data_IF_576127597726
#
_entry.id   IF_576127597726
#
_cell.length_a   1.000
_cell.length_b   1.000
_cell.length_c   1.000
_cell.angle_alpha   90.00
_cell.angle_beta   90.00
_cell.angle_gamma   90.00
#
_symmetry.space_group_name_H-M   'P 1'
#
loop_
_entity.id
_entity.type
_entity.pdbx_description
1 polymer ?
#
# COMPACT_ATOMS: atom_id res chain seq x y z
N UNK A 1 51.69 52.62 13.26
CA UNK A 1 50.18 52.45 11.82
C UNK A 1 49.77 51.10 11.67
N UNK A 2 49.26 50.52 12.51
CA UNK A 2 48.45 49.18 13.19
C UNK A 2 47.12 48.91 12.16
N UNK A 3 47.03 48.29 11.88
CA UNK A 3 46.09 48.08 11.12
C UNK A 3 45.15 46.57 11.62
N UNK A 4 43.65 46.67 12.53
CA UNK A 4 43.03 46.16 13.00
C UNK A 4 42.53 45.29 12.05
N UNK A 5 42.98 43.74 12.39
CA UNK A 5 41.93 42.87 11.57
C UNK A 5 41.13 42.42 12.47
N UNK A 6 39.65 42.68 11.78
CA UNK A 6 38.10 42.11 12.74
C UNK A 6 38.49 40.60 11.83
N UNK A 7 38.29 39.62 13.34
CA UNK A 7 38.28 38.12 12.85
C UNK A 7 36.66 37.59 12.91
N UNK A 8 35.86 37.71 11.76
CA UNK A 8 34.84 37.31 12.16
C UNK A 8 34.46 35.59 12.21
N UNK A 9 33.93 35.62 13.53
CA UNK A 9 34.32 34.09 14.22
C UNK A 9 32.28 33.66 13.47
N UNK A 10 32.31 32.85 12.52
CA UNK A 10 30.85 31.96 11.97
C UNK A 10 31.15 31.13 12.73
N UNK A 11 30.30 30.81 13.54
CA UNK A 11 29.45 29.99 14.36
C UNK A 11 28.33 29.11 13.61
N UNK A 12 29.06 27.88 12.86
CA UNK A 12 27.85 27.16 12.72
C UNK A 12 27.61 26.41 13.05
N UNK A 13 26.26 26.58 13.95
CA UNK A 13 25.26 25.34 14.53
C UNK A 13 25.15 24.51 13.41
N UNK A 14 25.47 23.53 13.24
CA UNK A 14 25.44 22.20 13.14
C UNK A 14 23.99 21.83 13.74
N UNK A 15 22.78 21.90 13.27
CA UNK A 15 21.75 20.95 13.49
C UNK A 15 22.23 19.76 12.97
N UNK A 16 22.18 18.80 13.51
CA UNK A 16 22.50 17.03 13.61
C UNK A 16 20.69 17.28 13.84
N UNK A 17 19.84 17.26 12.54
CA UNK A 17 18.62 16.64 12.43
C UNK A 17 19.00 15.24 12.70
N UNK A 18 18.81 14.73 13.42
CA UNK A 18 18.38 13.17 13.76
C UNK A 18 17.23 12.52 13.11
N UNK A 19 17.31 12.19 12.13
CA UNK A 19 16.30 11.41 11.25
C UNK A 19 16.16 10.27 11.88
N UNK A 20 14.68 10.02 12.76
CA UNK A 20 14.23 9.05 13.42
C UNK A 20 13.93 8.23 12.18
N UNK A 21 14.91 7.37 11.42
CA UNK A 21 14.22 6.37 10.65
C UNK A 21 13.14 5.88 11.16
N UNK A 22 11.43 5.99 11.22
CA UNK A 22 10.72 5.32 11.79
C UNK A 22 10.26 4.17 10.43
N UNK A 23 11.41 2.91 10.51
CA UNK A 23 10.82 1.49 9.79
C UNK A 23 9.56 1.53 9.83
N UNK A 24 8.51 1.67 9.16
CA UNK A 24 6.78 1.64 9.17
C UNK A 24 6.95 -0.50 8.72
N UNK A 25 6.64 -0.98 9.83
CA UNK A 25 6.51 -2.26 9.82
C UNK A 25 5.01 -2.61 8.72
N UNK A 26 5.60 -3.15 7.30
CA UNK A 26 4.39 -3.12 6.32
C UNK A 26 3.96 -4.45 6.53
N UNK A 27 2.37 -4.73 6.53
CA UNK A 27 1.68 -5.75 7.02
C UNK A 27 1.67 -6.71 5.55
N UNK A 28 2.70 -7.90 5.46
CA UNK A 28 2.64 -8.77 3.87
C UNK A 28 2.10 -9.84 4.37
N UNK A 29 1.47 -10.44 3.29
CA UNK A 29 1.29 -11.92 3.63
C UNK A 29 1.40 -12.60 2.39
N UNK A 30 1.96 -13.90 2.28
CA UNK A 30 1.61 -14.84 1.10
C UNK A 30 1.52 -16.40 1.68
N UNK A 31 0.70 -17.70 1.02
CA UNK A 31 0.65 -18.44 0.99
C UNK A 31 1.74 -19.48 1.60
N UNK A 32 2.02 -19.76 2.83
CA UNK A 32 3.08 -21.03 2.64
C UNK A 32 3.07 -21.97 3.77
N UNK A 33 4.08 -23.08 3.84
CA UNK A 33 3.67 -24.41 4.36
C UNK A 33 4.31 -23.87 6.19
N UNK A 34 4.28 -24.55 6.70
CA UNK A 34 4.29 -24.16 7.83
C UNK A 34 4.94 -25.90 8.72
N UNK A 35 6.21 -26.09 9.11
CA UNK A 35 6.80 -27.18 10.05
C UNK A 35 6.78 -26.54 11.83
N UNK A 36 7.33 -27.40 11.93
CA UNK A 36 7.76 -27.50 13.65
C UNK A 36 6.45 -27.73 14.46
N UNK A 37 6.00 -27.60 15.70
CA UNK A 37 5.04 -28.00 16.63
C UNK A 37 3.97 -26.91 16.34
N UNK A 38 2.48 -27.33 16.67
CA UNK A 38 1.65 -26.67 17.17
C UNK A 38 1.87 -25.06 17.66
N UNK A 39 2.91 -24.90 18.89
CA UNK A 39 2.90 -24.01 19.60
C UNK A 39 3.93 -23.31 19.00
N UNK A 40 4.70 -23.30 17.84
CA UNK A 40 6.10 -22.75 17.35
C UNK A 40 6.30 -23.07 15.70
N UNK A 41 5.01 -22.84 15.07
CA UNK A 41 5.10 -22.98 13.77
C UNK A 41 6.17 -21.90 12.72
N UNK A 42 7.02 -22.25 11.62
CA UNK A 42 7.70 -22.00 11.16
C UNK A 42 7.40 -21.89 9.48
N UNK A 43 7.84 -21.24 8.63
CA UNK A 43 7.49 -21.32 7.19
C UNK A 43 8.86 -22.63 7.12
N UNK A 44 8.64 -23.13 6.02
CA UNK A 44 9.57 -24.54 5.55
C UNK A 44 9.30 -24.54 3.83
N UNK A 45 10.61 -24.86 3.63
CA UNK A 45 10.79 -25.33 2.27
C UNK A 45 10.48 -26.63 2.13
N UNK A 46 9.26 -27.20 0.70
CA UNK A 46 8.91 -27.86 0.54
C UNK A 46 9.07 -28.56 -0.94
N UNK A 47 9.99 -29.77 -1.34
CA UNK A 47 10.05 -30.50 -2.62
C UNK A 47 9.07 -31.26 -2.98
N UNK A 48 7.90 -31.24 -2.30
CA UNK A 48 6.53 -32.02 -2.92
C UNK A 48 5.94 -31.45 -3.46
N UNK A 49 5.41 -30.22 -3.05
CA UNK A 49 4.28 -29.38 -3.20
C UNK A 49 4.98 -28.19 -4.32
N UNK A 50 4.35 -27.94 -5.39
CA UNK A 50 4.36 -26.93 -6.55
C UNK A 50 3.73 -25.89 -6.21
N UNK A 51 3.52 -24.79 -6.27
CA UNK A 51 3.09 -23.69 -6.27
C UNK A 51 3.08 -23.45 -8.50
N UNK A 52 2.23 -24.07 -8.62
CA UNK A 52 1.48 -23.90 -10.54
C UNK A 52 1.37 -22.39 -10.97
N UNK A 53 0.58 -21.85 -9.76
CA UNK A 53 -0.18 -20.38 -10.19
C UNK A 53 -0.22 -19.61 -9.25
N UNK A 54 -0.21 -18.31 -8.76
CA UNK A 54 -0.70 -17.55 -8.35
C UNK A 54 -1.78 -16.60 -8.79
N UNK A 55 -2.93 -15.98 -8.51
CA UNK A 55 -3.21 -14.95 -9.20
C UNK A 55 -3.91 -13.62 -7.68
N UNK A 56 -3.07 -12.78 -7.84
CA UNK A 56 -3.06 -11.54 -6.93
C UNK A 56 -3.50 -10.35 -7.26
N UNK A 57 -4.73 -10.03 -6.39
CA UNK A 57 -5.34 -8.74 -7.15
C UNK A 57 -5.58 -8.20 -5.49
N UNK A 58 -4.55 -6.98 -5.72
CA UNK A 58 -5.22 -5.48 -4.19
C UNK A 58 -6.17 -4.32 -5.06
N UNK A 59 -6.73 -3.99 -4.41
CA UNK A 59 -7.91 -3.10 -5.02
C UNK A 59 -8.07 -2.07 -3.80
N UNK A 60 -8.23 -0.59 -3.96
CA UNK A 60 -8.54 0.22 -2.95
C UNK A 60 -10.24 0.10 -2.72
N UNK A 61 -10.66 0.56 -1.20
CA UNK A 61 -12.02 0.84 -1.17
C UNK A 61 -12.15 1.80 -0.61
N UNK A 62 -12.45 2.93 -1.69
CA UNK A 62 -12.91 4.66 -1.06
C UNK A 62 -13.82 4.40 0.20
N UNK A 63 -14.16 3.69 0.53
CA UNK A 63 -15.32 3.64 1.80
C UNK A 63 -15.14 3.81 2.87
N UNK A 64 -14.45 2.77 2.86
CA UNK A 64 -13.90 2.69 4.41
C UNK A 64 -11.89 2.26 4.51
N UNK A 65 -11.41 2.85 3.35
CA UNK A 65 -10.04 3.62 3.39
C UNK A 65 -8.98 2.24 3.99
N UNK A 66 -9.71 1.03 3.16
CA UNK A 66 -8.98 -0.33 3.50
C UNK A 66 -8.37 -1.23 2.02
N UNK A 67 -7.64 -1.42 2.07
CA UNK A 67 -7.15 -2.64 0.82
C UNK A 67 -7.80 -3.65 0.83
N UNK A 68 -8.37 -4.24 -0.37
CA UNK A 68 -8.72 -5.49 -0.66
C UNK A 68 -7.79 -6.51 -1.30
N UNK A 69 -7.83 -7.69 -0.26
CA UNK A 69 -7.00 -8.36 -0.85
C UNK A 69 -7.44 -9.98 -1.46
N UNK A 70 -7.42 -10.45 -2.70
CA UNK A 70 -8.24 -11.20 -2.93
C UNK A 70 -6.57 -12.32 -3.59
N UNK A 71 -6.28 -13.20 -3.29
CA UNK A 71 -4.86 -14.36 -3.36
C UNK A 71 -5.55 -15.86 -3.71
N UNK A 72 -5.46 -15.82 -5.07
CA UNK A 72 -5.77 -17.18 -5.18
C UNK A 72 -4.61 -18.06 -5.95
N UNK A 73 -4.34 -19.37 -5.45
CA UNK A 73 -3.00 -20.52 -5.48
C UNK A 73 -3.64 -21.50 -6.06
N UNK A 74 -3.01 -22.25 -6.60
CA UNK A 74 -2.96 -23.39 -7.45
C UNK A 74 -1.30 -24.38 -6.49
N UNK A 75 -2.24 -25.38 -6.01
CA UNK A 75 -1.22 -26.04 -5.69
C UNK A 75 -1.34 -27.36 -5.95
N UNK A 76 0.06 -28.48 -6.56
CA UNK A 76 -0.10 -29.54 -7.10
C UNK A 76 0.92 -30.05 -6.08
N UNK A 77 0.50 -31.92 -5.45
CA UNK A 77 1.65 -32.94 -5.18
C UNK A 77 2.41 -33.26 -6.33
N UNK A 78 3.43 -33.13 -6.18
CA UNK A 78 4.18 -33.50 -7.09
C UNK A 78 5.23 -35.17 -6.86
N UNK A 79 4.85 -35.14 -5.77
CA UNK A 79 5.52 -36.68 -5.22
C UNK A 79 4.45 -37.71 -4.88
N UNK A 80 5.05 -39.12 -4.86
CA UNK A 80 4.24 -40.42 -4.92
C UNK A 80 3.75 -40.51 -3.60
N UNK A 81 4.07 -39.74 -2.74
CA UNK A 81 3.26 -39.50 -1.47
C UNK A 81 2.32 -38.65 -1.08
N UNK A 82 1.04 -39.25 0.14
CA UNK A 82 0.68 -38.82 0.50
C UNK A 82 1.01 -37.40 1.34
N UNK A 83 0.89 -36.05 1.22
CA UNK A 83 1.82 -34.82 2.16
C UNK A 83 0.74 -34.31 2.96
N UNK A 84 0.42 -34.20 3.93
CA UNK A 84 -0.17 -33.37 5.48
C UNK A 84 0.62 -32.51 5.32
N UNK A 85 0.20 -31.08 4.80
CA UNK A 85 0.67 -29.60 5.33
C UNK A 85 0.23 -28.69 6.51
N UNK A 86 0.39 -27.90 7.11
CA UNK A 86 0.04 -27.19 8.08
C UNK A 86 0.32 -25.72 6.88
N UNK A 87 -1.03 -25.25 5.98
CA UNK A 87 -0.80 -24.12 5.44
C UNK A 87 -0.94 -22.70 5.93
N UNK A 88 -0.72 -21.69 5.39
CA UNK A 88 -1.09 -20.40 6.60
C UNK A 88 -0.59 -19.51 6.01
N UNK A 89 -1.05 -18.23 6.42
CA UNK A 89 -0.73 -16.55 5.38
C UNK A 89 -0.46 -15.77 6.68
N UNK A 90 0.97 -15.70 6.87
CA UNK A 90 1.88 -15.35 7.51
C UNK A 90 1.63 -13.74 7.69
N UNK A 91 1.39 -12.98 8.42
CA UNK A 91 1.24 -11.49 8.76
C UNK A 91 1.89 -10.54 10.12
N UNK A 92 2.73 -9.52 9.70
CA UNK A 92 3.00 -8.34 10.92
C UNK A 92 2.09 -8.79 12.29
N UNK A 93 2.38 -8.74 13.24
CA UNK A 93 2.14 -8.35 14.82
C UNK A 93 1.91 -7.16 14.45
N UNK A 94 0.30 -7.14 15.45
CA UNK A 94 0.10 -5.27 15.70
C UNK A 94 1.00 -5.14 17.25
N UNK A 95 1.08 -4.11 17.14
CA UNK A 95 1.91 -3.56 18.33
C UNK A 95 0.93 -2.17 18.28
N UNK A 96 1.05 -1.77 20.17
CA UNK A 96 0.34 -0.76 20.71
C UNK A 96 0.65 0.76 19.91
N UNK A 97 2.41 1.15 19.41
CA UNK A 97 2.85 1.66 19.05
C UNK A 97 2.14 2.15 17.63
N UNK A 98 1.37 1.22 17.13
CA UNK A 98 1.01 0.89 15.67
C UNK A 98 -0.44 2.23 15.75
N UNK A 99 -1.27 2.33 16.78
CA UNK A 99 -2.58 2.20 16.76
C UNK A 99 -2.98 3.67 16.77
N UNK A 100 -2.10 4.40 17.00
CA UNK A 100 -2.17 6.09 16.88
C UNK A 100 -2.31 6.07 15.20
N UNK A 101 -2.02 5.50 14.44
CA UNK A 101 -1.34 5.97 13.05
C UNK A 101 -2.08 5.29 12.02
N UNK A 102 -3.31 3.72 12.21
CA UNK A 102 -3.68 2.91 11.66
C UNK A 102 -5.02 3.48 11.94
N UNK A 103 -5.49 3.91 10.49
CA UNK A 103 -6.79 4.37 9.96
C UNK A 103 -7.25 2.81 9.85
N UNK A 104 -8.42 2.47 10.99
CA UNK A 104 -9.10 1.35 10.95
C UNK A 104 -10.40 1.51 9.73
N UNK A 105 -10.67 0.48 8.58
CA UNK A 105 -11.66 0.50 8.34
C UNK A 105 -13.20 0.81 8.87
N UNK A 106 -14.09 1.83 7.94
CA UNK A 106 -14.95 2.28 8.72
C UNK A 106 -15.90 1.35 9.04
N UNK A 107 -16.28 1.24 10.15
CA UNK A 107 -17.21 0.45 10.85
C UNK A 107 -16.94 -0.62 11.77
N UNK A 108 -15.51 -1.04 11.33
CA UNK A 108 -14.79 -2.12 11.95
C UNK A 108 -14.09 -1.83 13.65
N UNK A 109 -13.75 -2.74 14.17
CA UNK A 109 -12.87 -2.91 15.74
C UNK A 109 -11.51 -2.85 15.45
N UNK A 110 -10.98 -2.26 15.85
CA UNK A 110 -9.63 -2.66 15.97
C UNK A 110 -9.24 -3.87 16.69
N UNK A 111 -8.73 -5.13 15.20
CA UNK A 111 -7.96 -6.55 16.03
C UNK A 111 -8.11 -6.10 17.67
N UNK A 112 -7.28 -7.21 18.77
CA UNK A 112 -6.90 -7.58 20.26
C UNK A 112 -5.48 -7.31 19.29
N UNK A 113 -4.55 -6.90 20.36
CA UNK A 113 -3.12 -6.81 20.47
C UNK A 113 -2.78 -8.59 20.19
N UNK A 114 -1.36 -8.17 19.28
CA UNK A 114 -1.29 -9.70 19.02
C UNK A 114 -1.63 -10.61 17.44
N UNK A 115 -2.98 -9.48 17.40
CA UNK A 115 -3.40 -10.29 16.20
C UNK A 115 -3.22 -9.72 15.21
N UNK A 116 -3.19 -9.87 13.79
CA UNK A 116 -2.86 -9.07 12.43
C UNK A 116 -3.76 -8.07 12.45
N UNK A 117 -3.26 -6.86 11.73
CA UNK A 117 -4.09 -5.90 11.17
C UNK A 117 -5.11 -6.19 9.93
N UNK A 118 -5.53 -7.32 10.09
CA UNK A 118 -6.59 -7.80 9.16
C UNK A 118 -8.04 -8.11 9.50
N UNK A 119 -8.71 -7.66 8.44
CA UNK A 119 -10.08 -8.12 8.54
C UNK A 119 -10.59 -8.45 7.60
N UNK A 120 -12.20 -9.26 7.88
CA UNK A 120 -12.71 -10.02 7.20
C UNK A 120 -11.30 -11.19 6.33
N UNK A 121 -10.59 -11.89 7.30
CA UNK A 121 -9.98 -12.82 6.65
C UNK A 121 -11.13 -14.22 6.34
N UNK A 122 -10.68 -14.85 4.90
CA UNK A 122 -11.80 -16.25 5.08
C UNK A 122 -10.75 -16.68 3.37
N UNK A 123 -10.96 -18.30 4.10
CA UNK A 123 -9.83 -19.34 3.10
C UNK A 123 -11.13 -20.34 2.77
N UNK A 124 -10.45 -20.30 1.20
CA UNK A 124 -11.47 -21.48 0.47
C UNK A 124 -10.46 -22.41 0.13
N UNK A 125 -10.97 -23.84 0.14
CA UNK A 125 -10.20 -24.74 -0.36
C UNK A 125 -10.78 -25.28 -1.23
N UNK A 126 -10.95 -25.78 -3.30
CA UNK A 126 -11.19 -26.01 -3.48
C UNK A 126 -12.79 -25.87 -3.85
N UNK A 127 -12.66 -24.33 -3.71
CA UNK A 127 -14.25 -23.25 -3.47
C UNK A 127 -15.16 -23.79 -2.13
N UNK A 128 -14.46 -24.36 -0.95
CA UNK A 128 -15.27 -24.94 0.02
C UNK A 128 -14.93 -23.90 1.13
N UNK A 129 -15.75 -22.90 1.79
CA UNK A 129 -15.07 -21.97 2.61
C UNK A 129 -14.84 -22.63 4.11
N UNK A 130 -13.41 -23.06 4.43
CA UNK A 130 -13.31 -23.37 5.69
C UNK A 130 -13.27 -22.39 6.81
N UNK A 131 -14.36 -23.55 7.68
CA UNK A 131 -15.32 -22.98 9.32
C UNK A 131 -14.11 -22.27 10.09
N UNK A 132 -12.71 -22.54 10.38
CA UNK A 132 -12.01 -22.74 11.51
C UNK A 132 -10.71 -22.42 10.58
N UNK A 133 -9.94 -21.04 10.44
CA UNK A 133 -8.34 -21.02 10.43
C UNK A 133 -8.05 -20.03 12.21
N UNK A 134 -7.02 -20.56 12.31
CA UNK A 134 -6.11 -21.15 13.65
C UNK A 134 -5.60 -19.62 13.26
N UNK A 135 -5.59 -18.65 14.04
CA UNK A 135 -4.35 -17.17 14.59
C UNK A 135 -3.54 -17.96 15.11
N UNK A 136 -1.98 -18.06 14.91
CA UNK A 136 -1.28 -19.23 15.57
C UNK A 136 0.19 -18.12 15.49
N UNK A 137 0.80 -17.67 16.74
CA UNK A 137 2.34 -16.83 16.57
C UNK A 137 2.76 -17.55 15.68
N UNK A 138 3.95 -17.08 14.75
CA UNK A 138 5.24 -17.56 14.10
C UNK A 138 6.38 -17.49 14.80
N UNK A 139 7.60 -18.42 15.12
CA UNK A 139 8.31 -18.06 15.69
C UNK A 139 9.39 -18.91 14.37
N UNK A 140 10.63 -17.84 13.67
CA UNK A 140 11.04 -17.52 12.68
C UNK A 140 12.49 -17.38 13.11
N UNK A 141 12.99 -18.73 13.38
CA UNK A 141 14.37 -18.83 13.61
C UNK A 141 15.56 -18.97 12.16
N UNK A 142 15.13 -19.22 11.15
CA UNK A 142 16.29 -20.04 9.96
C UNK A 142 15.64 -18.91 8.90
N UNK A 143 14.55 -18.26 8.80
CA UNK A 143 14.34 -16.75 7.39
C UNK A 143 13.98 -15.70 8.36
N UNK A 144 15.51 -15.12 8.37
CA UNK A 144 15.27 -13.72 9.28
C UNK A 144 14.38 -12.47 8.13
N UNK A 145 14.55 -12.58 6.86
CA UNK A 145 14.09 -12.01 6.29
C UNK A 145 12.64 -12.13 5.98
N UNK A 146 12.09 -12.71 7.00
CA UNK A 146 10.52 -13.11 7.14
C UNK A 146 10.47 -12.52 8.38
N UNK A 147 10.28 -11.33 8.68
CA UNK A 147 9.52 -10.89 9.99
C UNK A 147 8.11 -11.30 10.18
N UNK A 148 7.91 -12.23 10.15
CA UNK A 148 6.30 -12.61 10.84
C UNK A 148 6.10 -13.05 11.74
N UNK A 149 5.03 -12.22 12.51
CA UNK A 149 4.66 -12.81 14.11
C UNK A 149 3.82 -13.39 14.13
N UNK A 150 2.74 -13.42 13.50
CA UNK A 150 1.53 -14.31 13.92
C UNK A 150 0.89 -15.09 12.25
N UNK A 151 -0.02 -16.16 11.86
CA UNK A 151 -0.15 -16.32 10.87
C UNK A 151 -1.43 -16.78 11.25
N UNK A 152 -2.44 -16.74 9.99
CA UNK A 152 -3.64 -17.84 9.77
C UNK A 152 -3.27 -18.95 9.44
N UNK A 153 -3.83 -20.09 10.32
CA UNK A 153 -3.49 -21.37 9.17
C UNK A 153 -4.71 -22.62 9.22
N UNK A 154 -4.27 -23.31 8.08
CA UNK A 154 -5.36 -24.36 8.09
C UNK A 154 -4.87 -25.44 7.63
N UNK A 155 -5.09 -27.09 7.77
CA UNK A 155 -4.56 -28.21 7.40
C UNK A 155 -5.36 -28.15 6.01
N UNK A 156 -4.38 -28.78 5.21
CA UNK A 156 -4.06 -29.66 3.82
C UNK A 156 -4.08 -30.84 3.43
N UNK A 157 -4.51 -31.85 3.12
CA UNK A 157 -4.10 -33.23 3.06
C UNK A 157 -3.68 -33.57 1.15
N UNK A 158 -2.56 -33.52 0.81
CA UNK A 158 -2.54 -33.53 -0.66
C UNK A 158 -1.87 -35.01 -1.01
N UNK A 159 -3.33 -36.24 -1.68
CA UNK A 159 -3.05 -37.24 -2.31
C UNK A 159 -1.45 -37.17 -3.58
N UNK A 160 -1.12 -38.19 -3.58
CA UNK A 160 -0.48 -38.23 -4.50
C UNK A 160 -0.85 -37.70 -5.98
N UNK A 161 0.16 -36.72 -6.49
CA UNK A 161 -0.46 -36.04 -8.19
C UNK A 161 -1.51 -34.90 -7.79
N UNK A 162 -1.94 -34.75 -6.42
CA UNK A 162 -3.62 -34.37 -6.22
C UNK A 162 -3.23 -32.70 -6.75
N UNK A 163 -3.69 -31.59 -7.35
CA UNK A 163 -3.94 -30.43 -6.92
C UNK A 163 -5.07 -30.01 -6.37
N UNK A 164 -5.31 -29.03 -5.54
CA UNK A 164 -5.50 -28.02 -4.54
C UNK A 164 -5.64 -26.51 -5.13
N UNK A 165 -7.11 -25.97 -5.25
CA UNK A 165 -7.48 -24.29 -5.50
C UNK A 165 -7.18 -23.93 -4.13
N UNK A 166 -6.69 -23.00 -2.96
CA UNK A 166 -6.70 -22.28 -2.27
C UNK A 166 -7.13 -20.58 -3.11
N UNK A 167 -8.34 -19.89 -1.95
CA UNK A 167 -8.55 -18.57 -1.95
C UNK A 167 -8.58 -17.87 -0.90
N UNK A 168 -8.00 -17.06 -0.54
CA UNK A 168 -7.74 -16.17 0.29
C UNK A 168 -8.38 -14.72 0.04
N UNK A 169 -9.06 -13.81 1.00
CA UNK A 169 -9.46 -13.13 0.88
C UNK A 169 -9.68 -12.23 1.97
N UNK A 170 -9.29 -10.95 2.20
CA UNK A 170 -9.03 -10.25 3.40
C UNK A 170 -9.11 -8.56 2.83
N UNK A 171 -9.00 -7.60 4.24
CA UNK A 171 -8.66 -6.50 4.47
C UNK A 171 -7.62 -6.02 4.79
N UNK A 172 -6.83 -5.20 4.46
CA UNK A 172 -5.90 -4.15 5.00
C UNK A 172 -6.42 -3.04 5.15
N UNK A 173 -5.66 -2.56 6.48
CA UNK A 173 -5.82 -0.60 6.02
C UNK A 173 -4.60 -0.13 5.28
N UNK A 174 -4.74 1.18 4.74
CA UNK A 174 -4.01 1.50 4.19
C UNK A 174 -2.62 1.70 4.90
N UNK A 175 -1.28 1.70 4.87
CA UNK A 175 0.12 1.73 5.06
C UNK A 175 0.40 3.11 4.37
N UNK A 176 1.50 4.08 5.02
CA UNK A 176 2.10 4.94 4.66
C UNK A 176 2.99 5.19 5.60
N UNK A 177 3.87 6.08 5.10
CA UNK A 177 4.86 6.83 5.70
C UNK A 177 5.22 8.21 5.94
N UNK A 178 5.58 8.67 6.96
CA UNK A 178 6.55 10.10 6.95
C UNK A 178 6.29 11.25 5.86
N UNK A 179 6.44 10.58 4.88
CA UNK A 179 6.69 10.90 3.58
C UNK A 179 5.49 11.49 2.54
N UNK A 180 4.56 10.99 3.09
CA UNK A 180 3.36 11.07 2.36
C UNK A 180 2.99 9.52 1.23
N UNK A 181 4.27 8.45 1.37
CA UNK A 181 3.80 7.65 0.65
C UNK A 181 2.87 6.81 0.85
N UNK A 182 1.93 6.35 0.12
CA UNK A 182 1.33 4.83 0.45
C UNK A 182 1.68 3.96 -0.64
N UNK A 183 1.49 2.32 0.44
CA UNK A 183 1.82 1.40 -0.09
C UNK A 183 1.01 0.23 -0.53
N UNK A 184 0.78 -0.24 -1.88
CA UNK A 184 0.45 -1.13 -2.05
C UNK A 184 1.45 -2.61 -1.73
N UNK A 185 1.47 -3.43 -0.78
CA UNK A 185 2.30 -4.28 -0.70
C UNK A 185 1.89 -6.12 -1.10
N UNK A 186 2.77 -6.60 -1.48
CA UNK A 186 2.60 -8.38 -0.93
C UNK A 186 4.04 -9.37 -1.15
N UNK A 187 3.58 -9.93 -0.10
CA UNK A 187 4.91 -10.84 -0.12
C UNK A 187 4.92 -12.00 -1.28
N UNK A 188 5.83 -11.84 -2.00
CA UNK A 188 5.98 -13.13 -3.44
C UNK A 188 7.46 -14.01 -2.65
N UNK A 189 8.30 -13.53 -1.76
CA UNK A 189 9.45 -13.82 -1.52
C UNK A 189 8.80 -16.06 -0.79
N UNK A 190 8.01 -15.79 -0.02
CA UNK A 190 7.89 -17.15 0.56
C UNK A 190 7.25 -17.67 -0.48
N UNK A 191 7.05 -17.68 -1.97
CA UNK A 191 6.48 -18.61 -2.56
C UNK A 191 7.92 -19.46 -3.04
N UNK A 192 8.79 -19.07 -3.49
CA UNK A 192 10.52 -19.67 -3.11
C UNK A 192 10.67 -20.79 -2.50
N UNK A 193 9.61 -20.80 -1.48
CA UNK A 193 10.13 -22.09 -0.81
C UNK A 193 9.06 -23.07 -0.78
N UNK A 194 8.59 -23.09 -2.13
CA UNK A 194 7.53 -24.32 -2.84
C UNK A 194 8.84 -25.52 -4.04
N UNK A 195 8.31 -26.40 -4.33
CA UNK A 195 8.72 -27.19 -4.95
C UNK A 195 9.53 -26.42 -6.36
N UNK A 196 11.08 -26.58 -6.54
CA UNK A 196 11.83 -25.79 -7.60
C UNK A 196 12.16 -24.26 -7.23
N UNK A 197 11.62 -23.82 -6.14
CA UNK A 197 11.77 -22.35 -5.99
C UNK A 197 11.11 -21.15 -6.58
N UNK A 198 10.31 -21.89 -7.71
CA UNK A 198 9.40 -20.89 -8.57
C UNK A 198 8.04 -21.11 -8.40
N UNK A 199 7.33 -20.08 -9.30
CA UNK A 199 6.04 -20.12 -8.95
C UNK A 199 5.71 -20.23 -10.34
N UNK A 200 4.93 -21.08 -10.89
CA UNK A 200 5.00 -21.81 -12.37
C UNK A 200 3.89 -20.22 -13.08
N UNK A 201 3.14 -19.38 -12.75
CA UNK A 201 2.56 -18.47 -13.28
C UNK A 201 2.32 -17.41 -12.23
N UNK A 202 2.95 -16.39 -12.21
CA UNK A 202 2.24 -15.01 -11.08
C UNK A 202 1.79 -14.20 -11.85
N UNK A 203 0.35 -14.10 -11.62
CA UNK A 203 -0.77 -12.78 -12.22
C UNK A 203 -0.48 -12.22 -11.14
N UNK A 204 -0.13 -10.90 -10.73
CA UNK A 204 -0.26 -9.39 -9.71
C UNK A 204 -0.90 -8.52 -10.62
N UNK A 205 -2.29 -8.05 -9.94
CA UNK A 205 -2.76 -6.65 -10.20
C UNK A 205 -2.82 -6.13 -8.97
N UNK A 206 -2.35 -4.41 -9.29
CA UNK A 206 -2.87 -3.60 -8.26
C UNK A 206 -3.96 -2.54 -8.86
N UNK A 207 -5.09 -2.09 -8.21
CA UNK A 207 -6.23 -1.82 -8.76
C UNK A 207 -6.55 -0.53 -7.72
N UNK A 208 -6.20 1.15 -8.22
CA UNK A 208 -6.61 1.98 -7.02
C UNK A 208 -7.27 2.44 -7.95
N UNK A 209 -8.80 3.38 -7.31
CA UNK A 209 -9.71 3.94 -7.37
C UNK A 209 -10.35 5.18 -6.67
N UNK A 210 -9.56 5.17 -5.33
CA UNK A 210 -8.97 6.13 -4.33
C UNK A 210 -8.81 7.19 -4.66
N UNK A 211 -9.16 8.37 -4.89
CA UNK A 211 -8.44 9.82 -5.32
C UNK A 211 -7.93 10.01 -3.89
N UNK A 212 -7.16 9.99 -2.81
CA UNK A 212 -6.30 9.84 -2.25
C UNK A 212 -4.77 9.50 -2.42
N UNK A 213 -5.26 8.50 -3.56
CA UNK A 213 -3.76 7.91 -4.12
C UNK A 213 -3.57 8.45 -5.53
N UNK A 214 -2.67 9.01 -5.35
CA UNK A 214 -1.85 10.03 -7.01
C UNK A 214 -0.67 9.77 -7.43
N UNK A 215 -0.73 9.68 -8.82
CA UNK A 215 0.61 9.20 -9.56
C UNK A 215 1.34 10.74 -10.05
N UNK A 216 2.29 10.85 -9.55
CA UNK A 216 2.73 12.57 -10.13
C UNK A 216 3.61 12.17 -11.76
N UNK A 217 3.00 13.12 -12.74
CA UNK A 217 3.33 12.51 -14.42
C UNK A 217 4.91 13.31 -14.49
N UNK A 218 5.24 14.51 -13.75
CA UNK A 218 6.39 14.96 -13.75
C UNK A 218 7.14 15.44 -12.67
N UNK A 219 8.45 14.91 -12.59
CA UNK A 219 9.57 14.38 -11.93
C UNK A 219 10.26 13.44 -11.20
N UNK A 220 10.90 12.74 -12.10
CA UNK A 220 11.83 11.50 -11.75
C UNK A 220 12.39 11.23 -10.88
N UNK A 221 12.43 11.90 -9.91
CA UNK A 221 13.71 12.31 -8.65
C UNK A 221 13.03 11.11 -7.38
N UNK A 222 12.20 10.54 -7.38
CA UNK A 222 11.91 9.99 -6.32
C UNK A 222 10.23 8.73 -6.67
N UNK A 223 10.19 8.52 -7.90
CA UNK A 223 9.89 7.65 -8.43
C UNK A 223 10.33 6.13 -7.81
N UNK A 224 9.42 5.83 -6.73
CA UNK A 224 9.60 3.94 -6.43
C UNK A 224 9.20 3.39 -7.55
N UNK A 225 10.20 2.59 -8.25
CA UNK A 225 10.27 1.71 -9.32
C UNK A 225 9.04 0.47 -8.47
N UNK A 226 7.94 0.42 -9.29
CA UNK A 226 7.18 -1.01 -8.75
C UNK A 226 8.09 -2.18 -8.82
N UNK A 227 7.87 -2.75 -7.87
CA UNK A 227 8.52 -4.01 -7.72
C UNK A 227 7.19 -5.43 -7.62
N UNK A 228 7.99 -6.77 -8.28
CA UNK A 228 8.89 -6.74 -9.13
C UNK A 228 9.03 -6.02 -10.59
N UNK A 229 9.85 -6.40 -11.17
CA UNK A 229 10.08 -5.70 -12.50
C UNK A 229 9.40 -6.40 -13.52
N UNK A 230 8.75 -5.64 -14.80
CA UNK A 230 8.05 -6.13 -15.74
C UNK A 230 7.15 -5.74 -15.98
N UNK A 231 6.22 -5.00 -14.95
CA UNK A 231 5.02 -4.61 -14.80
C UNK A 231 4.82 -3.93 -15.76
N UNK A 232 3.17 -3.50 -16.22
CA UNK A 232 2.71 -2.64 -16.91
C UNK A 232 1.50 -1.75 -16.28
N UNK A 233 1.27 -0.42 -16.31
CA UNK A 233 0.91 0.67 -16.09
C UNK A 233 -0.46 1.18 -17.09
N UNK A 234 -1.59 1.92 -16.49
CA UNK A 234 -3.02 2.23 -17.29
C UNK A 234 -3.31 2.63 -16.00
N UNK A 235 -4.06 3.81 -17.10
CA UNK A 235 -5.05 4.63 -16.28
C UNK A 235 -6.15 4.68 -17.20
N UNK A 236 -7.17 3.60 -16.61
CA UNK A 236 -8.19 3.02 -17.64
C UNK A 236 -9.63 3.15 -16.73
N UNK A 237 -10.89 3.44 -17.10
CA UNK A 237 -12.17 3.54 -16.61
C UNK A 237 -12.03 3.89 -15.31
N UNK A 238 -11.30 5.15 -15.20
CA UNK A 238 -10.86 6.22 -13.91
C UNK A 238 -10.31 5.28 -12.86
N UNK A 239 -9.33 4.45 -13.06
CA UNK A 239 -8.26 3.75 -12.00
C UNK A 239 -7.48 3.54 -12.69
N UNK A 240 -6.28 3.71 -11.75
CA UNK A 240 -4.53 3.27 -11.67
C UNK A 240 -4.46 1.83 -11.55
N UNK A 241 -4.16 1.09 -12.68
CA UNK A 241 -3.53 -0.11 -12.43
C UNK A 241 -2.57 -0.48 -13.22
N UNK A 242 -1.81 -1.42 -12.29
CA UNK A 242 -0.71 -2.45 -12.44
C UNK A 242 -0.99 -3.57 -12.56
N UNK A 243 -0.37 -4.04 -13.68
CA UNK A 243 -0.72 -5.72 -13.85
C UNK A 243 0.97 -6.04 -14.04
N UNK A 244 1.41 -7.64 -13.96
CA UNK A 244 2.25 -8.52 -14.33
C UNK A 244 2.00 -10.12 -14.71
N UNK A 245 2.43 -10.22 -15.42
CA UNK A 245 1.98 -11.63 -16.00
C UNK A 245 3.73 -12.55 -16.27
N UNK A 246 4.17 -13.06 -14.78
CA UNK A 246 5.18 -13.77 -14.51
C UNK A 246 5.55 -15.34 -14.95
N UNK A 247 5.93 -16.22 -15.69
CA UNK A 247 6.68 -17.28 -16.15
C UNK A 247 7.29 -17.64 -15.75
N UNK A 248 7.22 -19.31 -14.51
CA UNK A 248 8.77 -19.68 -14.02
C UNK A 248 9.37 -18.54 -13.08
N UNK A 249 8.69 -17.91 -12.34
CA UNK A 249 8.75 -16.76 -11.37
C UNK A 249 9.73 -17.17 -10.47
N UNK A 250 10.96 -17.26 -10.08
CA UNK A 250 11.53 -17.21 -9.02
C UNK A 250 11.33 -15.99 -7.93
N UNK A 251 10.89 -15.64 -6.97
CA UNK A 251 10.46 -14.72 -6.25
C UNK A 251 11.87 -14.30 -5.60
N UNK A 252 12.38 -13.22 -6.15
CA UNK A 252 13.50 -12.82 -5.46
C UNK A 252 13.28 -10.99 -4.57
N UNK A 253 12.34 -10.66 -4.64
CA UNK A 253 11.40 -8.97 -4.32
C UNK A 253 10.48 -9.72 -3.64
N UNK A 254 9.59 -8.70 -3.32
CA UNK A 254 7.87 -8.29 -2.92
C UNK A 254 7.58 -7.83 -4.02
N UNK A 255 5.99 -7.75 -3.56
CA UNK A 255 5.15 -6.66 -5.03
C UNK A 255 5.67 -5.37 -3.77
N UNK A 256 5.48 -4.32 -4.65
CA UNK A 256 5.66 -3.12 -3.83
C UNK A 256 5.13 -2.06 -4.58
N UNK A 257 3.89 -1.17 -4.92
CA UNK A 257 3.36 -0.09 -5.54
C UNK A 257 3.49 0.94 -4.73
N UNK A 258 4.33 2.48 -4.99
CA UNK A 258 3.96 3.43 -3.96
C UNK A 258 3.42 4.32 -5.34
N UNK A 259 2.32 4.91 -4.17
CA UNK A 259 1.25 6.04 -4.27
C UNK A 259 1.99 7.39 -3.90
N UNK A 260 1.49 8.89 -3.87
CA UNK A 260 1.28 9.85 -3.40
C UNK A 260 0.04 9.90 -2.46
N UNK A 261 0.22 10.27 -1.03
CA UNK A 261 -1.24 10.70 -0.69
C UNK A 261 -1.22 11.86 -0.93
N UNK A 262 -3.75 12.17 -1.44
CA UNK A 262 -3.54 14.03 -1.99
C UNK A 262 -3.51 14.56 -0.87
N UNK A 263 -3.45 14.20 0.39
CA UNK A 263 -3.53 15.17 1.96
C UNK A 263 -2.12 15.47 1.87
N UNK A 264 -1.29 14.66 2.06
CA UNK A 264 0.31 14.90 1.52
C UNK A 264 0.66 15.96 0.54
N UNK A 265 0.60 15.66 -0.60
CA UNK A 265 0.69 16.86 -1.67
C UNK A 265 -0.06 17.79 -1.35
N UNK A 266 -1.44 18.27 -0.64
CA UNK A 266 -1.80 19.34 -0.29
C UNK A 266 -0.99 19.90 0.93
N UNK A 267 -0.30 19.10 1.53
CA UNK A 267 0.49 19.89 2.45
C UNK A 267 1.50 20.51 2.46
N UNK A 268 2.27 19.49 2.10
CA UNK A 268 3.93 19.68 1.08
C UNK A 268 4.08 20.78 -0.07
N UNK A 269 3.49 19.90 -0.99
CA UNK A 269 3.77 20.49 -2.11
C UNK A 269 3.36 21.66 -2.30
N UNK A 270 2.04 22.55 -1.60
CA UNK A 270 1.21 23.68 -1.58
C UNK A 270 1.37 24.14 -0.03
N UNK A 271 2.55 23.89 0.81
CA UNK A 271 2.76 23.97 1.67
C UNK A 271 2.72 25.87 2.37
N UNK A 272 3.08 26.01 1.21
CA UNK A 272 3.49 27.65 1.10
C UNK A 272 2.15 28.23 1.01
N UNK A 273 1.11 28.40 0.18
CA UNK A 273 -0.19 28.42 -0.17
C UNK A 273 -0.98 28.02 0.94
N UNK A 274 -1.07 26.57 1.47
CA UNK A 274 -1.94 26.84 2.65
C UNK A 274 -1.70 27.75 3.50
N UNK A 275 -0.37 27.89 3.79
CA UNK A 275 -0.38 28.87 5.16
C UNK A 275 -0.16 30.26 4.70
N UNK A 276 -0.56 30.29 3.79
CA UNK A 276 -0.05 32.13 3.16
C UNK A 276 -1.24 33.23 2.89
N UNK A 277 -1.21 33.62 3.88
CA UNK A 277 -2.40 35.04 4.24
C UNK A 277 -2.69 35.84 3.25
N UNK A 278 -1.85 36.30 2.41
CA UNK A 278 -1.96 37.55 2.06
C UNK A 278 -2.12 36.75 0.30
N UNK A 279 -2.98 36.54 -0.76
CA UNK A 279 -2.75 36.56 -2.13
C UNK A 279 -2.94 37.86 -3.06
N UNK A 280 -2.93 38.32 -2.40
CA UNK A 280 -3.05 39.95 -3.45
C UNK A 280 -2.24 39.90 -4.62
N UNK A 281 -1.40 39.67 -4.78
CA UNK A 281 0.41 39.86 -5.65
C UNK A 281 -0.62 38.06 -7.11
N UNK A 282 -1.82 37.77 -6.62
CA UNK A 282 -1.80 36.83 -7.93
C UNK A 282 -2.79 37.11 -8.64
N UNK A 283 -2.92 36.80 -10.06
CA UNK A 283 -3.85 37.16 -10.79
C UNK A 283 -5.07 36.36 -10.55
N UNK A 284 -6.07 36.93 -11.47
CA UNK A 284 -7.42 36.12 -10.76
C UNK A 284 -7.46 35.20 -11.25
N UNK A 285 -6.96 34.49 -12.80
CA UNK A 285 -6.85 33.28 -13.29
C UNK A 285 -6.20 32.04 -12.68
N UNK A 286 -5.22 32.75 -11.56
CA UNK A 286 -4.07 31.93 -10.92
C UNK A 286 -5.19 31.97 -9.40
N UNK A 287 -5.20 32.35 -9.04
CA UNK A 287 -6.48 32.94 -7.68
C UNK A 287 -7.35 31.40 -7.77
N UNK A 288 -8.18 31.14 -8.88
CA UNK A 288 -8.98 30.30 -9.42
C UNK A 288 -8.07 29.32 -9.52
N UNK A 289 -7.22 28.80 -10.04
CA UNK A 289 -6.35 27.25 -9.84
C UNK A 289 -5.83 26.73 -8.63
N UNK A 290 -5.60 28.29 -7.45
CA UNK A 290 -5.09 27.58 -6.55
C UNK A 290 -6.63 28.01 -5.60
N UNK A 291 -7.55 27.81 -5.47
CA UNK A 291 -8.48 27.67 -5.07
C UNK A 291 -9.14 26.38 -5.45
N UNK A 292 -9.54 25.99 -6.45
CA UNK A 292 -9.47 24.90 -6.95
C UNK A 292 -8.88 23.46 -7.06
N UNK A 293 -7.17 23.50 -6.19
CA UNK A 293 -6.36 22.53 -5.84
C UNK A 293 -7.07 21.80 -4.69
N UNK A 294 -8.12 21.70 -3.67
CA UNK A 294 -8.17 20.96 -3.32
C UNK A 294 -9.87 20.34 -3.36
N UNK A 295 -10.11 20.47 -4.97
CA UNK A 295 -10.99 19.73 -5.66
C UNK A 295 -10.40 19.11 -6.25
N UNK A 296 -9.22 18.88 -6.96
CA UNK A 296 -8.79 18.32 -7.68
C UNK A 296 -7.83 17.27 -7.24
N UNK A 297 -7.62 17.71 -6.09
CA UNK A 297 -6.88 16.33 -5.56
C UNK A 297 -7.42 15.55 -4.54
N UNK A 298 -9.23 15.59 -4.16
CA UNK A 298 -10.16 14.90 -4.09
C UNK A 298 -11.13 14.54 -4.88
N UNK A 299 -10.69 14.75 -6.18
CA UNK A 299 -11.26 13.56 -7.55
C UNK A 299 -12.55 14.80 -8.09
N UNK A 300 -12.95 15.71 -7.55
CA UNK A 300 -14.10 16.26 -7.86
C UNK A 300 -13.82 16.64 -10.00
N UNK A 301 -14.72 15.91 -10.66
CA UNK A 301 -14.66 15.90 -11.89
C UNK A 301 -15.04 17.83 -12.57
N UNK A 302 -14.08 18.59 -13.09
CA UNK A 302 -14.30 19.49 -13.41
C UNK A 302 -15.11 19.51 -14.74
N UNK A 303 -16.17 20.30 -14.52
CA UNK A 303 -16.85 21.13 -15.63
C UNK A 303 -16.38 21.84 -17.29
N UNK A 304 -15.20 22.94 -16.02
CA UNK A 304 -14.07 23.72 -16.78
C UNK A 304 -13.12 23.06 -17.27
N UNK A 305 -13.50 23.23 -18.89
CA UNK A 305 -12.04 22.18 -18.99
C UNK A 305 -10.52 22.78 -18.86
N UNK A 306 -10.68 23.68 -18.94
CA UNK A 306 -8.81 24.39 -18.61
C UNK A 306 -8.72 24.15 -17.17
N UNK A 307 -9.21 24.12 -15.98
CA UNK A 307 -9.07 23.53 -14.84
C UNK A 307 -8.88 21.76 -15.05
N UNK A 308 -9.85 21.56 -15.73
CA UNK A 308 -9.25 20.25 -15.66
C UNK A 308 -7.94 19.46 -16.53
N UNK A 309 -7.64 20.26 -17.30
CA UNK A 309 -6.42 19.97 -17.91
C UNK A 309 -5.33 20.36 -17.49
N UNK A 310 -5.41 21.71 -16.85
CA UNK A 310 -4.15 22.31 -15.80
C UNK A 310 -3.64 20.91 -14.52
N UNK A 311 -4.59 20.56 -13.71
CA UNK A 311 -4.40 19.58 -13.01
C UNK A 311 -4.15 18.08 -13.39
N UNK A 312 -5.19 17.68 -14.61
CA UNK A 312 -4.55 16.78 -15.43
C UNK A 312 -3.23 16.53 -15.89
N UNK A 313 -2.66 17.86 -16.41
CA UNK A 313 -1.24 17.87 -16.95
C UNK A 313 0.14 17.12 -15.71
N UNK A 314 -0.76 17.39 -14.43
CA UNK A 314 0.25 17.48 -13.15
C UNK A 314 0.46 16.05 -12.61
N UNK A 315 -0.79 15.22 -12.43
CA UNK A 315 -1.12 13.99 -11.64
C UNK A 315 -2.04 13.07 -12.24
N UNK A 316 -1.80 12.06 -11.79
CA UNK A 316 -2.85 11.11 -12.41
C UNK A 316 -3.82 10.74 -10.87
N UNK A 317 -5.27 11.00 -11.13
CA UNK A 317 -5.97 11.29 -9.83
C UNK A 317 -7.31 10.82 -10.41
N UNK A 318 -7.64 9.57 -9.50
CA UNK A 318 -8.61 9.17 -9.93
C UNK A 318 -9.89 10.04 -9.38
N UNK A 319 -10.98 10.09 -10.39
CA UNK A 319 -12.15 11.11 -9.90
C UNK A 319 -13.70 10.40 -9.09
N UNK A 320 -13.59 10.87 -8.13
CA UNK A 320 -14.79 10.41 -7.31
C UNK A 320 -16.19 11.31 -8.02
N UNK A 321 -16.65 9.94 -8.49
CA UNK A 321 -18.26 10.20 -9.02
C UNK A 321 -19.41 10.65 -7.76
N UNK A 322 -18.77 10.34 -6.48
CA UNK A 322 -19.62 10.65 -5.68
C UNK A 322 -19.16 11.90 -4.72
N UNK A 323 -18.62 12.71 -5.49
CA UNK A 323 -17.62 13.80 -4.76
C UNK A 323 -18.91 15.03 -4.06
N UNK A 324 -18.37 15.36 -2.76
CA UNK A 324 -19.16 16.01 -1.87
C UNK A 324 -18.00 17.40 -1.24
N UNK A 325 -18.53 18.33 -0.96
CA UNK A 325 -18.01 19.27 0.06
C UNK A 325 -17.82 18.97 1.28
N UNK A 326 -18.69 17.65 2.42
CA UNK A 326 -18.04 16.94 3.07
C UNK A 326 -16.96 16.31 2.67
N UNK A 327 -16.66 15.99 1.83
CA UNK A 327 -15.03 15.37 2.02
C UNK A 327 -13.76 16.39 2.50
N UNK A 328 -13.81 17.62 2.35
CA UNK A 328 -12.60 18.68 3.05
C UNK A 328 -12.85 18.49 4.12
N UNK A 329 -11.12 18.41 4.60
CA UNK A 329 -10.87 18.75 6.15
C UNK A 329 -11.18 19.82 6.38
N UNK A 330 -11.30 20.61 7.57
CA UNK A 330 -11.14 21.73 7.75
C UNK A 330 -10.44 22.85 7.47
N UNK A 331 -9.10 22.59 7.21
CA UNK A 331 -7.81 23.49 6.81
C UNK A 331 -7.91 23.32 5.14
N UNK A 332 -8.47 22.63 4.61
CA UNK A 332 -9.37 22.47 3.11
C UNK A 332 -10.27 23.48 3.00
N UNK A 333 -11.34 23.89 3.93
CA UNK A 333 -12.45 24.15 3.62
C UNK A 333 -11.81 26.00 3.96
N UNK A 334 -11.14 26.11 4.92
CA UNK A 334 -10.82 27.53 5.33
C UNK A 334 -9.70 28.08 4.14
N UNK A 335 -8.84 27.16 3.50
CA UNK A 335 -8.36 27.60 2.57
C UNK A 335 -9.12 28.29 1.49
N UNK A 336 -9.76 27.20 0.80
CA UNK A 336 -10.45 27.74 -0.40
C UNK A 336 -11.09 28.96 0.05
N UNK A 337 -12.24 29.33 1.32
CA UNK A 337 -12.62 30.34 1.44
C UNK A 337 -11.16 31.64 1.68
N UNK A 338 -10.50 31.49 1.97
CA UNK A 338 -9.71 32.64 2.08
C UNK A 338 -9.00 33.01 1.00
N UNK A 339 -8.59 32.28 -0.10
CA UNK A 339 -7.95 32.10 -1.82
C UNK A 339 -9.37 32.80 -2.35
N UNK A 340 -10.48 32.31 -1.81
CA UNK A 340 -11.84 32.86 -2.50
C UNK A 340 -12.34 34.46 -2.52
N UNK A 341 -11.44 34.93 -1.12
CA UNK A 341 -12.26 36.47 -0.46
C UNK A 341 -10.95 37.21 -1.46
N UNK A 342 -9.93 36.86 -2.15
CA UNK A 342 -9.09 37.61 -2.95
C UNK A 342 -9.28 37.80 -4.79
N UNK A 343 -9.83 36.21 -4.77
CA UNK A 343 -10.17 36.34 -6.40
C UNK A 343 -11.12 36.87 -6.50
N UNK A 344 -12.70 36.97 -5.41
CA UNK A 344 -13.58 37.88 -5.76
C UNK A 344 -13.20 39.70 -5.90
N UNK A 345 -12.10 40.20 -5.07
CA UNK A 345 -11.42 41.45 -5.51
C UNK A 345 -11.13 41.38 -6.92
N UNK A 346 -10.68 40.51 -7.22
CA UNK A 346 -10.01 41.06 -8.73
C UNK A 346 -11.25 40.99 -9.91
N UNK A 347 -10.93 42.55 -10.31
CA UNK A 347 -11.95 42.59 -11.66
C UNK A 347 -11.64 42.19 -12.98
#
# INVERSE_FOLDING_TARGET
MLARMRLFIFSSRCLLSLGFLISFQSVHANDTAFGGSAAAPYPIHTDEIRMVSENITIKTTADDSSWIYVCEFTFKNMSRKTVNLQMGMPFSERTKSEDEMIKVPKGAKAPPDGQPLVWEFKTYVNGRKLCSTKVIPVVNPKIPEMNYKVAYTWPIRFRPGATHRVRNTYKLAYTGDSSGNLYAEYILKTGGLWHDGTIGRSRLKVIVDDPSFLLKKEDADYVFEPKPEGYKMSFKNNKIVYEWDLKNFKPTEDLIVVFKSSSYVFWLDYNELVYQKDFSGYSKERLRQIRNLPYALNGYIFKDREIAKYYDSKWIIPKDKNFSDSNFSKSEREFIERVKSFEDKKK
#
